data_IF_138617097766
#
_entry.id   IF_138617097766
#
_cell.length_a   1.000
_cell.length_b   1.000
_cell.length_c   1.000
_cell.angle_alpha   90.00
_cell.angle_beta   90.00
_cell.angle_gamma   90.00
#
_symmetry.space_group_name_H-M   'P 1'
#
loop_
_entity.id
_entity.type
_entity.pdbx_description
1 polymer ?
#
# COMPACT_ATOMS: atom_id res chain seq x y z
N UNK A 1 28.66 -23.03 0.23
CA UNK A 1 27.41 -23.16 1.74
C UNK A 1 26.50 -23.00 1.51
N UNK A 2 25.55 -24.43 1.68
CA UNK A 2 24.28 -23.99 1.36
C UNK A 2 23.02 -23.54 2.21
N UNK A 3 23.16 -22.42 1.64
CA UNK A 3 21.86 -21.54 2.54
C UNK A 3 20.19 -22.29 1.81
N UNK A 4 19.71 -23.52 3.02
CA UNK A 4 18.48 -24.18 2.46
C UNK A 4 17.61 -23.28 3.24
N UNK A 5 16.63 -22.42 2.34
CA UNK A 5 15.77 -21.82 2.94
C UNK A 5 14.69 -22.11 3.97
N UNK A 6 14.81 -22.07 4.70
CA UNK A 6 13.44 -22.49 5.73
C UNK A 6 12.08 -22.97 4.77
N UNK A 7 11.63 -21.91 3.97
CA UNK A 7 10.65 -22.18 2.95
C UNK A 7 10.93 -23.63 2.51
N UNK A 8 11.65 -24.09 2.25
CA UNK A 8 11.73 -25.41 1.44
C UNK A 8 11.95 -26.39 2.52
N UNK A 9 11.64 -26.21 3.90
CA UNK A 9 11.45 -27.38 4.86
C UNK A 9 10.30 -27.91 5.03
N UNK A 10 9.26 -26.27 5.00
CA UNK A 10 7.92 -26.17 5.13
C UNK A 10 7.45 -27.14 4.02
N UNK A 11 8.11 -27.08 2.75
CA UNK A 11 7.13 -27.60 1.46
C UNK A 11 7.56 -28.92 1.45
N UNK A 12 9.10 -29.58 2.07
CA UNK A 12 9.56 -30.60 1.95
C UNK A 12 9.78 -32.15 2.76
N UNK A 13 8.73 -31.61 3.13
CA UNK A 13 8.20 -33.25 4.55
C UNK A 13 7.45 -34.37 3.99
N UNK A 14 8.36 -35.02 3.23
CA UNK A 14 7.68 -36.29 3.13
C UNK A 14 7.22 -37.80 4.17
N UNK A 15 6.30 -38.27 4.27
CA UNK A 15 5.94 -38.92 4.01
C UNK A 15 4.24 -39.69 4.37
N UNK A 16 3.26 -39.30 3.94
CA UNK A 16 2.25 -39.85 4.37
C UNK A 16 1.77 -40.79 3.07
N UNK A 17 1.13 -42.11 3.42
CA UNK A 17 0.96 -42.91 3.31
C UNK A 17 -0.87 -42.86 2.21
N UNK A 18 -0.56 -43.79 1.48
CA UNK A 18 -1.42 -42.63 0.37
C UNK A 18 -2.88 -43.22 0.95
N UNK A 19 -4.07 -42.74 1.51
CA UNK A 19 -5.17 -42.88 1.56
C UNK A 19 -5.82 -43.48 0.38
N UNK A 20 -5.56 -44.56 0.34
CA UNK A 20 -6.89 -45.04 -1.12
C UNK A 20 -8.14 -44.66 -1.66
N UNK A 21 -8.64 -43.86 -2.66
CA UNK A 21 -9.69 -43.22 -2.89
C UNK A 21 -11.28 -43.98 -2.51
N UNK A 22 -11.58 -43.53 -0.94
CA UNK A 22 -13.17 -44.25 -0.69
C UNK A 22 -13.87 -44.53 -2.06
N UNK A 23 -14.23 -45.70 -2.40
CA UNK A 23 -15.16 -45.54 -2.95
C UNK A 23 -17.03 -45.17 -3.05
N UNK A 24 -17.71 -44.51 -3.53
CA UNK A 24 -18.66 -43.68 -3.23
C UNK A 24 -19.72 -44.31 -3.02
N UNK A 25 -20.11 -45.57 -1.67
CA UNK A 25 -21.37 -45.89 -1.53
C UNK A 25 -21.53 -45.52 -0.35
N UNK A 26 -22.86 -44.69 0.12
CA UNK A 26 -23.90 -44.69 1.21
C UNK A 26 -22.74 -44.43 2.63
N UNK A 27 -23.27 -43.26 2.82
CA UNK A 27 -23.55 -42.82 4.18
C UNK A 27 -24.20 -41.19 4.45
N UNK A 28 -24.73 -40.56 4.26
CA UNK A 28 -25.14 -39.18 4.68
C UNK A 28 -24.97 -38.90 6.08
N UNK A 29 -25.05 -39.99 7.30
CA UNK A 29 -25.36 -39.75 8.65
C UNK A 29 -23.66 -39.79 9.11
N UNK A 30 -22.64 -40.63 8.22
CA UNK A 30 -21.42 -40.72 8.90
C UNK A 30 -20.75 -39.50 8.01
N UNK A 31 -21.24 -38.68 7.27
CA UNK A 31 -20.29 -37.17 6.85
C UNK A 31 -20.78 -36.25 7.77
N UNK A 32 -22.07 -36.45 8.33
CA UNK A 32 -23.17 -35.40 9.41
C UNK A 32 -21.96 -35.35 10.60
N UNK A 33 -21.81 -36.99 11.01
CA UNK A 33 -20.42 -37.34 12.23
C UNK A 33 -19.19 -36.41 12.28
N UNK A 34 -18.61 -36.78 10.83
CA UNK A 34 -17.31 -36.23 10.48
C UNK A 34 -17.34 -34.62 10.68
N UNK A 35 -18.19 -33.73 10.14
CA UNK A 35 -18.24 -32.35 9.75
C UNK A 35 -18.32 -31.77 11.19
N UNK A 36 -19.31 -32.64 12.39
CA UNK A 36 -19.35 -32.28 13.57
C UNK A 36 -18.40 -32.32 14.34
N UNK A 37 -17.71 -33.57 14.13
CA UNK A 37 -15.88 -33.10 14.95
C UNK A 37 -15.05 -32.82 14.34
N UNK A 38 -15.17 -31.83 12.91
CA UNK A 38 -14.18 -31.19 12.84
C UNK A 38 -14.81 -29.58 13.17
N UNK A 39 -15.81 -28.97 13.24
CA UNK A 39 -15.77 -28.32 13.73
C UNK A 39 -15.53 -28.07 15.46
N UNK A 40 -16.39 -29.03 16.11
CA UNK A 40 -15.60 -29.08 17.64
C UNK A 40 -13.65 -29.04 17.87
N UNK A 41 -13.38 -30.10 16.82
CA UNK A 41 -11.93 -29.68 16.71
C UNK A 41 -11.46 -28.38 16.72
N UNK A 42 -11.93 -27.49 15.40
CA UNK A 42 -11.74 -26.33 15.61
C UNK A 42 -12.15 -25.16 16.49
N UNK A 43 -13.31 -25.62 17.31
CA UNK A 43 -13.72 -24.78 18.59
C UNK A 43 -12.67 -25.35 19.78
N UNK A 44 -12.32 -26.25 19.83
CA UNK A 44 -11.13 -27.08 20.96
C UNK A 44 -10.06 -26.35 20.26
N UNK A 45 -9.72 -25.73 19.00
CA UNK A 45 -8.27 -25.07 18.88
C UNK A 45 -8.42 -23.46 19.94
N UNK A 46 -9.58 -22.75 19.92
CA UNK A 46 -10.25 -21.86 20.36
C UNK A 46 -10.18 -22.08 21.77
N UNK A 47 -10.57 -22.63 22.44
CA UNK A 47 -10.72 -23.23 23.88
C UNK A 47 -8.78 -23.44 24.59
N UNK A 48 -8.04 -23.71 23.80
CA UNK A 48 -6.66 -23.76 24.69
C UNK A 48 -6.32 -22.01 24.78
N UNK A 49 -7.01 -21.10 23.94
CA UNK A 49 -6.65 -19.50 24.48
C UNK A 49 -6.90 -19.49 25.65
N UNK A 50 -6.21 -18.47 26.51
CA UNK A 50 -6.98 -18.17 27.29
C UNK A 50 -8.00 -17.04 27.43
N UNK A 51 -9.06 -16.94 28.40
CA UNK A 51 -10.56 -16.64 28.13
C UNK A 51 -10.32 -14.67 27.39
N UNK A 52 -9.22 -14.01 27.85
CA UNK A 52 -9.66 -12.66 27.32
C UNK A 52 -8.50 -12.94 25.59
N UNK A 53 -7.93 -13.82 25.40
CA UNK A 53 -7.51 -13.61 24.42
C UNK A 53 -8.32 -14.24 23.41
N UNK A 54 -9.59 -15.01 23.90
CA UNK A 54 -10.39 -16.12 23.05
C UNK A 54 -11.31 -14.53 22.89
N UNK A 55 -11.90 -13.68 23.50
CA UNK A 55 -13.13 -12.95 23.70
C UNK A 55 -12.21 -11.67 22.74
N UNK A 56 -11.15 -11.41 22.67
CA UNK A 56 -10.35 -10.58 21.99
C UNK A 56 -10.41 -10.70 20.41
N UNK A 57 -10.32 -12.19 20.19
CA UNK A 57 -10.37 -12.56 18.83
C UNK A 57 -11.72 -12.49 18.06
N UNK A 58 -12.71 -13.19 19.19
CA UNK A 58 -14.12 -13.00 18.83
C UNK A 58 -14.52 -11.69 18.30
N UNK A 59 -14.49 -10.70 19.30
CA UNK A 59 -14.41 -9.59 19.32
C UNK A 59 -13.97 -8.64 17.80
N UNK A 60 -12.90 -9.22 17.37
CA UNK A 60 -12.41 -8.27 16.54
C UNK A 60 -13.00 -9.27 15.57
N UNK A 61 -13.13 -11.11 15.10
CA UNK A 61 -13.92 -11.37 13.73
C UNK A 61 -15.35 -10.96 14.04
N UNK A 62 -16.03 -10.50 14.49
CA UNK A 62 -17.50 -9.93 14.64
C UNK A 62 -17.20 -8.66 14.58
N UNK A 63 -15.63 -8.19 14.24
CA UNK A 63 -15.83 -6.17 14.12
C UNK A 63 -16.59 -5.77 14.95
N UNK A 64 -16.46 -5.97 16.40
CA UNK A 64 -17.00 -4.81 17.35
C UNK A 64 -15.41 -4.28 17.62
N UNK A 65 -16.16 -2.51 17.57
CA UNK A 65 -15.01 -1.33 17.57
C UNK A 65 -14.45 -1.77 19.04
N UNK A 66 -12.84 -1.60 18.94
CA UNK A 66 -12.43 -0.53 20.17
C UNK A 66 -12.18 0.62 19.92
N UNK A 67 -12.95 1.60 20.50
CA UNK A 67 -13.07 2.55 20.30
C UNK A 67 -11.63 4.02 20.77
N UNK A 68 -10.99 3.53 20.93
CA UNK A 68 -9.24 4.31 21.46
C UNK A 68 -8.87 4.15 20.44
N UNK A 69 -8.45 5.06 19.91
CA UNK A 69 -7.13 5.46 19.08
C UNK A 69 -5.84 5.48 20.31
N UNK A 70 -4.94 4.65 20.32
CA UNK A 70 -3.45 5.05 20.82
C UNK A 70 -2.94 5.82 20.50
N UNK A 71 -2.62 6.49 19.33
CA UNK A 71 -2.10 7.46 18.09
C UNK A 71 -2.67 8.85 18.70
N UNK A 72 -3.83 8.76 19.66
CA UNK A 72 -4.27 10.38 20.03
C UNK A 72 -2.92 11.04 20.82
N UNK A 73 -2.19 10.25 21.63
CA UNK A 73 -1.05 11.00 22.37
C UNK A 73 0.20 11.11 21.33
N UNK A 74 0.64 11.94 21.04
CA UNK A 74 1.90 12.06 20.45
C UNK A 74 3.24 11.54 20.61
N UNK A 75 2.89 11.90 22.30
CA UNK A 75 4.54 11.27 23.10
C UNK A 75 4.65 9.63 22.93
N UNK A 76 3.27 9.21 23.36
CA UNK A 76 2.69 7.57 22.99
C UNK A 76 3.51 7.05 21.41
N UNK A 77 3.14 7.63 20.87
CA UNK A 77 3.93 7.60 19.14
C UNK A 77 5.38 7.77 19.01
N UNK A 78 6.09 8.65 19.45
CA UNK A 78 7.33 8.83 19.84
C UNK A 78 8.11 8.20 20.31
N UNK A 79 7.43 7.62 21.61
CA UNK A 79 8.09 6.41 22.53
C UNK A 79 8.21 5.54 21.64
N UNK A 80 7.19 4.79 21.30
CA UNK A 80 6.91 3.59 20.41
C UNK A 80 8.51 3.55 19.47
N UNK A 81 8.25 4.54 18.81
CA UNK A 81 9.11 4.79 17.81
C UNK A 81 10.45 4.83 17.93
N UNK A 82 10.98 5.20 19.03
CA UNK A 82 12.24 5.42 19.50
C UNK A 82 12.68 4.45 20.45
N UNK A 83 11.64 3.30 20.85
CA UNK A 83 11.67 1.88 20.94
C UNK A 83 11.73 0.83 20.08
N UNK A 84 11.55 0.85 18.97
CA UNK A 84 11.54 0.60 17.55
C UNK A 84 12.85 0.86 16.93
N UNK A 85 13.16 1.92 17.38
CA UNK A 85 14.72 2.28 17.05
C UNK A 85 15.51 1.57 17.41
N UNK A 86 15.92 1.62 19.12
CA UNK A 86 16.30 1.01 19.75
C UNK A 86 16.41 -0.66 19.29
N UNK A 87 15.75 -1.18 19.21
CA UNK A 87 15.40 -2.69 18.84
C UNK A 87 16.01 -3.45 17.47
N UNK A 88 15.72 -2.00 16.10
CA UNK A 88 16.10 -2.12 14.84
C UNK A 88 18.10 -2.27 15.30
N UNK A 89 18.26 -1.15 15.86
CA UNK A 89 19.81 -1.44 15.98
C UNK A 89 20.65 -2.57 16.92
N UNK A 90 19.80 -3.18 17.49
CA UNK A 90 20.19 -4.53 18.30
C UNK A 90 20.15 -5.42 17.22
N UNK A 91 19.41 -5.52 16.71
CA UNK A 91 18.81 -6.70 15.36
C UNK A 91 19.61 -6.76 13.73
N UNK A 92 19.85 -5.19 13.97
CA UNK A 92 19.86 -5.17 12.06
C UNK A 92 21.47 -5.68 11.75
N UNK A 93 22.27 -6.10 12.38
CA UNK A 93 23.90 -6.38 11.67
C UNK A 93 23.57 -7.57 11.04
N UNK A 94 24.06 -7.58 9.76
CA UNK A 94 23.88 -8.59 9.17
C UNK A 94 22.62 -9.19 8.29
N UNK A 95 21.43 -8.38 8.41
CA UNK A 95 20.36 -8.66 8.07
C UNK A 95 20.15 -8.05 7.01
N UNK A 96 18.53 -8.51 5.99
CA UNK A 96 18.39 -7.31 4.80
C UNK A 96 18.35 -5.75 5.24
N UNK A 97 17.96 -6.01 6.81
CA UNK A 97 17.04 -4.44 7.11
C UNK A 97 18.67 -3.64 6.81
N UNK A 98 19.85 -3.99 7.43
CA UNK A 98 21.13 -3.26 7.16
C UNK A 98 21.28 -2.83 5.70
N UNK A 99 21.03 -3.87 5.00
CA UNK A 99 21.18 -3.82 3.18
C UNK A 99 20.10 -2.66 2.59
N UNK A 100 19.15 -2.47 3.14
CA UNK A 100 18.34 -1.42 2.61
C UNK A 100 18.33 -0.46 3.24
N UNK A 101 18.57 0.15 4.42
CA UNK A 101 19.38 0.91 4.99
C UNK A 101 20.19 1.80 4.74
N UNK A 102 21.60 0.76 3.89
CA UNK A 102 22.91 1.54 3.14
C UNK A 102 22.12 1.62 1.81
N UNK A 103 21.14 1.02 1.34
CA UNK A 103 20.55 1.46 -0.09
C UNK A 103 19.73 2.77 -0.21
N UNK A 104 18.97 2.74 0.79
CA UNK A 104 18.21 4.66 1.14
C UNK A 104 17.66 4.32 2.70
N UNK A 105 18.62 4.92 3.29
CA UNK A 105 18.22 5.47 4.86
C UNK A 105 16.71 5.84 5.17
N UNK A 106 16.91 7.06 4.64
CA UNK A 106 15.43 7.74 4.65
C UNK A 106 14.49 7.36 4.44
N UNK A 107 14.47 6.20 3.32
CA UNK A 107 12.82 5.09 2.67
C UNK A 107 12.77 4.15 4.07
N UNK A 108 13.98 3.73 5.02
CA UNK A 108 13.47 2.69 5.86
C UNK A 108 13.38 3.21 6.88
N UNK A 109 13.99 4.44 7.37
CA UNK A 109 13.68 5.56 8.68
C UNK A 109 12.64 6.07 8.51
N UNK A 110 12.00 6.07 7.78
CA UNK A 110 10.34 7.03 7.46
C UNK A 110 9.69 6.99 8.56
N UNK A 111 8.76 8.34 9.00
CA UNK A 111 8.16 7.65 10.09
C UNK A 111 6.80 6.78 9.09
N UNK A 112 6.46 7.09 8.18
CA UNK A 112 5.21 6.55 7.45
C UNK A 112 5.53 4.94 7.45
N UNK A 113 7.04 4.30 7.05
CA UNK A 113 7.01 3.30 6.69
C UNK A 113 6.80 2.69 8.34
N UNK A 114 7.50 2.83 9.17
CA UNK A 114 7.55 2.71 10.59
C UNK A 114 6.59 2.67 11.64
N UNK A 115 5.77 3.35 11.04
CA UNK A 115 4.35 3.02 11.88
C UNK A 115 3.42 1.93 11.11
N UNK A 116 3.41 2.21 10.18
CA UNK A 116 2.81 1.03 9.52
C UNK A 116 3.03 -0.21 10.32
N UNK A 117 3.92 -1.19 10.32
CA UNK A 117 4.65 -2.42 10.91
C UNK A 117 4.65 -1.55 12.51
N UNK A 118 4.22 -0.63 13.63
CA UNK A 118 4.27 -0.39 14.66
C UNK A 118 1.95 -1.07 14.82
N UNK A 119 1.75 -0.48 13.55
CA UNK A 119 0.13 -0.54 13.61
C UNK A 119 -0.24 -1.83 13.77
N UNK A 120 0.45 -2.76 12.77
CA UNK A 120 0.21 -4.32 12.44
C UNK A 120 0.39 -4.89 13.75
N UNK A 121 1.43 -4.29 14.85
CA UNK A 121 1.94 -5.21 15.60
C UNK A 121 1.45 -4.17 16.89
N UNK A 122 0.23 -3.99 16.84
CA UNK A 122 -0.75 -3.38 18.23
C UNK A 122 0.66 -2.18 19.52
N UNK A 123 1.30 -1.88 18.34
CA UNK A 123 2.52 -0.73 18.70
C UNK A 123 3.76 -1.65 19.52
N UNK A 124 3.81 -2.94 19.24
CA UNK A 124 4.93 -3.94 20.42
C UNK A 124 6.10 -3.33 18.83
N UNK A 125 7.27 -2.42 19.71
CA UNK A 125 7.67 -2.06 18.96
C UNK A 125 8.95 -3.22 18.70
N UNK A 126 8.83 -4.17 19.62
CA UNK A 126 10.07 -5.48 19.47
C UNK A 126 9.59 -6.39 18.46
N UNK A 127 8.10 -6.40 18.55
CA UNK A 127 7.75 -7.41 17.17
C UNK A 127 7.36 -6.63 15.92
N UNK A 128 7.34 -5.33 15.77
CA UNK A 128 7.41 -4.84 14.84
C UNK A 128 8.84 -4.46 14.10
N UNK A 129 10.08 -4.45 14.77
CA UNK A 129 11.32 -4.88 14.53
C UNK A 129 11.76 -5.80 13.80
N UNK A 130 11.07 -7.20 14.23
CA UNK A 130 11.18 -8.52 13.52
C UNK A 130 10.52 -8.65 12.71
N UNK A 131 9.15 -8.05 12.30
CA UNK A 131 8.51 -7.94 11.66
C UNK A 131 8.81 -6.76 10.21
N UNK A 132 9.53 -6.02 10.46
CA UNK A 132 10.56 -5.38 9.40
C UNK A 132 11.24 -5.94 8.52
N UNK A 133 12.15 -6.58 9.07
CA UNK A 133 13.18 -7.49 8.50
C UNK A 133 12.72 -8.73 7.77
N UNK A 134 11.94 -9.43 8.39
CA UNK A 134 10.77 -10.57 7.75
C UNK A 134 10.58 -9.43 6.17
N UNK A 135 9.34 -8.62 6.53
CA UNK A 135 9.02 -8.36 5.27
C UNK A 135 9.65 -7.48 4.29
N UNK A 136 11.08 -7.30 4.66
CA UNK A 136 12.39 -6.76 3.44
C UNK A 136 13.09 -7.96 3.14
N UNK A 137 12.92 -9.09 3.42
CA UNK A 137 13.53 -10.78 3.45
C UNK A 137 12.73 -11.00 2.24
N UNK A 138 11.15 -11.27 2.32
CA UNK A 138 9.96 -11.34 1.69
C UNK A 138 9.87 -10.91 0.86
N UNK A 139 10.44 -9.51 0.53
CA UNK A 139 9.89 -8.25 -0.41
C UNK A 139 11.41 -8.60 -1.47
N UNK A 140 12.71 -8.55 -0.73
CA UNK A 140 13.94 -9.01 -1.31
C UNK A 140 13.75 -10.87 -2.41
N UNK A 141 12.88 -11.52 -1.96
CA UNK A 141 12.77 -12.72 -2.67
C UNK A 141 11.49 -12.77 -3.25
N UNK A 142 10.95 -11.84 -3.36
CA UNK A 142 9.85 -11.28 -4.88
C UNK A 142 10.33 -10.52 -5.54
N UNK A 143 11.12 -9.84 -4.91
CA UNK A 143 11.20 -8.30 -6.46
C UNK A 143 12.90 -8.20 -6.23
N UNK A 144 13.83 -9.15 -5.73
CA UNK A 144 15.38 -8.62 -5.76
C UNK A 144 15.86 -7.70 -4.82
N UNK A 145 17.08 -7.53 -4.90
CA UNK A 145 17.76 -6.37 -3.74
C UNK A 145 17.47 -4.91 -4.15
N UNK A 146 17.34 -4.51 -5.47
CA UNK A 146 17.42 -3.78 -6.08
C UNK A 146 16.39 -2.75 -5.66
N UNK A 147 14.99 -3.41 -5.01
CA UNK A 147 13.72 -3.02 -5.18
C UNK A 147 13.44 -3.05 -3.71
N UNK A 148 14.67 -3.12 -2.76
CA UNK A 148 14.35 -3.49 -1.04
C UNK A 148 14.14 -1.86 -0.40
N UNK A 149 14.87 -0.72 -1.28
CA UNK A 149 14.10 0.31 -0.47
C UNK A 149 13.05 1.49 -1.56
N UNK A 150 12.43 0.55 -2.64
CA UNK A 150 11.57 1.20 -3.12
C UNK A 150 10.47 0.74 -2.81
N UNK A 151 8.93 1.61 -3.19
CA UNK A 151 7.84 1.51 -3.62
C UNK A 151 7.64 0.48 -4.54
N UNK A 152 7.13 -0.53 -4.64
CA UNK A 152 6.75 -1.45 -5.83
C UNK A 152 5.55 -0.65 -6.83
N UNK A 153 5.46 -0.71 -7.36
CA UNK A 153 4.65 -0.05 -8.55
C UNK A 153 3.94 -0.97 -9.51
N UNK A 154 3.15 -0.82 -10.51
CA UNK A 154 2.42 -1.53 -11.24
C UNK A 154 3.96 -1.89 -12.57
N UNK A 155 5.12 -1.11 -12.75
CA UNK A 155 6.46 -1.03 -13.42
C UNK A 155 6.93 -1.86 -12.96
N UNK A 156 6.85 -2.18 -11.69
CA UNK A 156 7.77 -3.30 -11.43
C UNK A 156 7.52 -4.46 -11.16
N UNK A 157 6.17 -4.86 -11.75
CA UNK A 157 5.43 -6.24 -11.91
C UNK A 157 6.20 -6.70 -13.53
N UNK A 158 5.90 -7.89 -13.67
CA UNK A 158 6.05 -8.95 -15.09
C UNK A 158 4.64 -8.76 -15.38
N UNK A 159 4.59 -9.15 -16.79
CA UNK A 159 2.85 -9.21 -17.87
C UNK A 159 2.16 -10.33 -17.27
N UNK A 160 2.82 -11.41 -16.64
CA UNK A 160 1.87 -12.39 -15.89
C UNK A 160 1.39 -12.05 -13.95
N UNK A 161 2.17 -11.46 -13.85
CA UNK A 161 1.74 -10.67 -12.21
C UNK A 161 0.64 -9.57 -12.60
N UNK A 162 0.67 -8.70 -14.00
CA UNK A 162 -0.20 -7.70 -14.38
C UNK A 162 -1.41 -8.43 -14.73
N UNK A 163 -1.16 -9.53 -15.81
CA UNK A 163 -2.59 -10.53 -15.92
C UNK A 163 -3.46 -10.94 -15.14
N UNK A 164 -2.56 -11.66 -13.71
CA UNK A 164 -3.22 -12.02 -12.82
C UNK A 164 -3.52 -11.27 -11.66
N UNK A 165 -3.31 -9.91 -11.96
CA UNK A 165 -4.38 -8.14 -11.18
C UNK A 165 -5.38 -8.84 -11.98
N UNK A 166 -5.52 -8.53 -13.45
CA UNK A 166 -6.59 -8.10 -14.37
C UNK A 166 -7.75 -9.54 -14.42
N UNK A 167 -7.11 -10.41 -14.03
CA UNK A 167 -8.09 -11.65 -14.21
C UNK A 167 -9.40 -11.36 -13.34
N UNK A 168 -8.76 -10.37 -12.40
CA UNK A 168 -9.78 -10.59 -10.80
C UNK A 168 -10.34 -11.67 -9.84
N UNK A 169 -9.59 -12.54 -10.50
CA UNK A 169 -9.12 -13.50 -9.07
C UNK A 169 -8.88 -12.95 -7.68
N UNK A 170 -8.08 -11.90 -7.65
CA UNK A 170 -8.18 -10.73 -6.46
C UNK A 170 -8.57 -10.09 -6.78
N UNK A 171 -9.33 -9.17 -5.66
CA UNK A 171 -10.05 -8.17 -6.03
C UNK A 171 -9.96 -7.19 -3.87
N UNK A 172 -10.10 -5.78 -3.97
CA UNK A 172 -10.15 -4.78 -3.29
C UNK A 172 -11.83 -4.66 -2.81
N UNK A 173 -12.73 -4.75 -2.50
CA UNK A 173 -13.78 -4.10 -2.09
C UNK A 173 -13.75 -2.66 -1.84
N UNK A 174 -14.17 -2.15 -2.41
CA UNK A 174 -14.68 -0.22 -2.46
C UNK A 174 -15.97 -0.23 -0.90
N UNK A 175 -16.12 -1.65 -0.75
CA UNK A 175 -16.74 -1.58 1.09
C UNK A 175 -15.99 -1.89 1.71
N UNK A 176 -16.47 -1.44 2.94
CA UNK A 176 -15.75 -2.05 4.27
C UNK A 176 -16.78 -2.86 4.84
N UNK A 177 -16.17 -3.73 6.14
CA UNK A 177 -17.21 -4.30 6.99
C UNK A 177 -17.56 -3.72 8.02
N UNK A 178 -18.64 -3.74 9.14
CA UNK A 178 -19.47 -2.71 9.73
C UNK A 178 -17.82 -2.45 10.97
N UNK A 179 -16.85 -2.62 11.13
CA UNK A 179 -16.14 -2.31 11.80
C UNK A 179 -14.70 -1.16 10.83
N UNK A 180 -15.50 -0.82 9.79
CA UNK A 180 -13.77 0.06 8.90
C UNK A 180 -13.25 -0.98 8.40
N UNK A 181 -13.02 -1.85 8.42
CA UNK A 181 -12.16 -2.67 7.74
C UNK A 181 -11.89 -2.76 6.18
N UNK A 182 -11.06 -3.02 5.53
CA UNK A 182 -11.06 -3.04 4.10
C UNK A 182 -11.32 -4.22 4.00
N UNK A 183 -11.66 -4.91 3.14
CA UNK A 183 -12.33 -6.48 2.84
C UNK A 183 -11.54 -6.88 1.59
N UNK A 184 -10.51 -7.91 1.64
CA UNK A 184 -9.66 -8.24 0.65
C UNK A 184 -10.26 -9.64 -0.35
N UNK A 185 -10.36 -9.86 -1.24
CA UNK A 185 -11.39 -10.59 -1.72
C UNK A 185 -10.53 -12.02 -2.64
N UNK A 186 -10.72 -13.23 -2.65
CA UNK A 186 -10.37 -14.31 -3.72
C UNK A 186 -11.35 -14.89 -4.02
N UNK A 187 -11.56 -14.64 -5.28
CA UNK A 187 -12.51 -15.70 -6.55
C UNK A 187 -12.04 -16.56 -6.75
N UNK A 188 -11.53 -18.12 -6.27
CA UNK A 188 -10.99 -19.01 -7.89
C UNK A 188 -12.06 -19.66 -8.98
N UNK A 189 -13.12 -18.74 -8.86
CA UNK A 189 -14.32 -18.82 -10.05
C UNK A 189 -13.67 -18.21 -11.00
N UNK A 190 -12.74 -16.79 -11.28
CA UNK A 190 -12.25 -16.32 -12.43
C UNK A 190 -11.13 -16.98 -12.93
N UNK A 191 -10.64 -17.77 -11.96
CA UNK A 191 -9.17 -18.84 -12.79
C UNK A 191 -9.78 -19.24 -13.78
N UNK A 192 -8.95 -18.74 -15.25
CA UNK A 192 -9.28 -19.52 -16.41
C UNK A 192 -8.63 -20.93 -16.65
N UNK A 193 -9.29 -21.56 -17.02
CA UNK A 193 -9.07 -22.83 -17.51
C UNK A 193 -7.46 -22.92 -18.03
N UNK A 194 -6.33 -23.83 -17.77
CA UNK A 194 -5.24 -23.76 -17.84
C UNK A 194 -4.17 -22.63 -17.67
N UNK A 195 -4.73 -21.22 -16.92
CA UNK A 195 -3.97 -20.69 -16.20
C UNK A 195 -3.72 -20.59 -14.69
N UNK A 196 -2.44 -21.99 -14.90
CA UNK A 196 -1.92 -21.90 -13.13
C UNK A 196 -0.62 -21.18 -13.37
N UNK A 197 -0.92 -19.99 -13.22
CA UNK A 197 0.28 -19.37 -12.48
C UNK A 197 1.04 -19.72 -11.27
N UNK A 198 2.78 -19.38 -11.99
CA UNK A 198 3.59 -20.06 -10.89
C UNK A 198 3.40 -19.35 -9.29
N UNK A 199 3.56 -19.70 -8.12
CA UNK A 199 3.59 -19.38 -6.93
C UNK A 199 4.20 -17.85 -6.74
N UNK A 200 5.01 -17.70 -7.46
CA UNK A 200 5.62 -16.70 -7.38
C UNK A 200 4.57 -15.37 -7.74
N UNK A 201 4.21 -15.29 -8.64
CA UNK A 201 3.26 -14.46 -9.37
C UNK A 201 2.56 -14.27 -8.85
N UNK A 202 1.62 -15.29 -8.20
CA UNK A 202 0.22 -15.04 -7.09
C UNK A 202 0.36 -14.24 -5.91
N UNK A 203 1.93 -14.59 -5.64
CA UNK A 203 2.29 -13.86 -3.92
C UNK A 203 3.14 -12.36 -4.41
N UNK A 204 3.45 -12.02 -5.36
CA UNK A 204 3.89 -10.35 -6.37
C UNK A 204 2.80 -9.56 -5.95
N UNK A 205 1.57 -10.09 -6.87
CA UNK A 205 -0.06 -10.02 -6.83
C UNK A 205 -0.78 -9.91 -5.35
N UNK A 206 -0.22 -10.21 -4.84
CA UNK A 206 -0.91 -10.51 -3.23
C UNK A 206 -0.26 -9.27 -2.86
N UNK A 207 1.28 -9.35 -2.61
CA UNK A 207 2.09 -8.25 -2.12
C UNK A 207 1.73 -6.90 -2.87
N UNK A 208 1.80 -6.59 -3.88
CA UNK A 208 1.27 -5.36 -4.55
C UNK A 208 -0.49 -4.93 -4.12
N UNK A 209 -1.59 -5.76 -3.93
CA UNK A 209 -2.21 -5.64 -3.70
C UNK A 209 -2.73 -5.23 -2.33
N UNK A 210 -1.97 -5.90 -1.27
CA UNK A 210 -1.98 -5.92 0.12
C UNK A 210 -1.74 -4.38 0.68
N UNK A 211 -0.24 -4.34 -0.02
CA UNK A 211 0.43 -2.58 0.23
C UNK A 211 -0.56 -1.60 -0.53
N UNK A 212 -1.70 -1.91 -1.47
CA UNK A 212 -2.44 -0.59 -1.70
C UNK A 212 -3.15 -0.45 -0.87
N UNK A 213 -3.39 -1.45 -0.43
CA UNK A 213 -4.79 -1.33 1.11
C UNK A 213 -3.78 -0.41 1.69
N UNK A 214 -3.08 -0.45 2.51
CA UNK A 214 -2.10 -0.43 3.43
C UNK A 214 -1.33 1.45 3.24
N UNK A 215 -1.92 1.38 2.11
CA UNK A 215 -1.97 3.14 1.65
C UNK A 215 -2.75 3.88 2.79
N UNK A 216 -4.00 3.51 3.32
CA UNK A 216 -4.68 3.82 4.13
C UNK A 216 -4.68 3.70 5.97
N UNK A 217 -4.57 4.80 6.38
CA UNK A 217 -3.74 4.42 7.54
C UNK A 217 -5.46 3.77 8.23
N UNK A 218 -6.19 4.20 8.00
CA UNK A 218 -7.42 3.18 8.77
C UNK A 218 -7.19 1.58 8.23
N UNK A 219 -6.51 0.94 7.36
CA UNK A 219 -6.57 -0.20 7.13
C UNK A 219 -5.18 -0.50 7.84
N UNK A 220 -4.11 0.49 7.98
CA UNK A 220 -3.43 0.03 8.95
C UNK A 220 -3.78 -0.49 10.67
N UNK A 221 -4.36 0.34 11.20
CA UNK A 221 -4.94 0.48 12.54
C UNK A 221 -6.11 -0.89 12.64
N UNK A 222 -7.16 -0.55 11.68
CA UNK A 222 -8.44 -1.67 12.02
C UNK A 222 -7.86 -2.76 11.58
N UNK A 223 -6.81 -3.03 10.41
CA UNK A 223 -6.85 -4.26 10.06
C UNK A 223 -7.40 -4.18 8.93
N UNK A 224 -7.56 -5.95 8.25
CA UNK A 224 -8.31 -6.47 6.51
C UNK A 224 -8.48 -7.31 7.36
N UNK A 225 -9.78 -7.66 6.59
CA UNK A 225 -10.23 -9.19 6.60
C UNK A 225 -10.15 -9.21 5.34
N UNK A 226 -10.14 -10.91 5.30
CA UNK A 226 -9.84 -11.64 3.88
C UNK A 226 -10.89 -12.48 3.77
N UNK A 227 -11.58 -12.69 2.60
CA UNK A 227 -12.52 -13.75 2.15
C UNK A 227 -11.92 -14.42 1.15
N UNK A 228 -11.91 -16.15 1.34
CA UNK A 228 -12.04 -16.49 0.07
C UNK A 228 -13.37 -17.02 -0.28
N UNK A 229 -13.80 -16.45 -1.42
CA UNK A 229 -15.30 -17.09 -1.93
C UNK A 229 -15.14 -18.11 -2.98
N UNK A 230 -15.10 -19.35 -2.48
CA UNK A 230 -14.72 -20.38 -3.32
C UNK A 230 -16.85 -21.19 -4.07
N UNK A 231 -17.20 -20.53 -2.92
CA UNK A 231 -18.99 -20.88 -3.07
C UNK A 231 -19.58 -21.00 -4.79
N UNK A 232 -18.66 -19.72 -5.62
CA UNK A 232 -18.95 -19.66 -7.22
C UNK A 232 -18.43 -21.14 -8.22
N UNK A 233 -17.82 -21.72 -6.98
CA UNK A 233 -16.68 -22.30 -7.96
C UNK A 233 -17.30 -23.77 -8.21
N UNK A 234 -17.05 -24.44 -9.28
CA UNK A 234 -17.15 -25.95 -9.43
C UNK A 234 -15.97 -26.60 -8.43
N UNK A 235 -16.02 -27.83 -8.13
CA UNK A 235 -15.06 -28.45 -7.08
C UNK A 235 -13.88 -28.67 -8.19
N UNK A 236 -13.10 -28.11 -8.70
CA UNK A 236 -11.54 -28.84 -9.66
C UNK A 236 -10.63 -29.11 -8.52
N UNK A 237 -9.99 -30.33 -8.67
CA UNK A 237 -9.35 -31.26 -7.91
C UNK A 237 -7.60 -30.59 -7.72
N UNK A 238 -7.43 -29.17 -7.99
CA UNK A 238 -6.20 -28.86 -7.96
C UNK A 238 -6.45 -27.29 -6.98
N UNK A 239 -6.67 -27.26 -6.11
CA UNK A 239 -6.66 -26.32 -5.00
C UNK A 239 -4.96 -26.13 -4.41
N UNK A 240 -4.86 -25.14 -5.66
CA UNK A 240 -3.03 -24.82 -4.81
C UNK A 240 -2.90 -24.26 -3.77
N UNK A 241 -2.19 -24.64 -2.79
CA UNK A 241 -2.05 -24.26 -1.56
C UNK A 241 -1.59 -22.56 -1.87
N UNK A 242 -2.11 -21.57 -1.95
CA UNK A 242 -1.39 -20.49 -2.31
C UNK A 242 -1.39 -19.85 -1.01
N UNK A 243 0.48 -19.74 -0.49
CA UNK A 243 0.26 -19.49 0.95
C UNK A 243 -0.07 -17.82 1.26
N UNK A 244 -0.43 -17.87 2.45
CA UNK A 244 -0.63 -16.13 3.19
C UNK A 244 0.24 -15.59 3.28
N UNK A 245 0.83 -14.27 2.62
CA UNK A 245 2.18 -13.28 3.19
C UNK A 245 1.48 -13.05 4.56
N UNK A 246 2.05 -13.72 5.09
CA UNK A 246 2.15 -13.16 6.70
C UNK A 246 2.94 -12.55 7.64
N UNK A 247 3.97 -12.19 6.33
CA UNK A 247 5.35 -11.36 6.73
C UNK A 247 4.88 -9.76 6.40
N UNK A 248 3.95 -9.55 5.54
CA UNK A 248 3.29 -8.04 5.42
C UNK A 248 2.95 -7.69 6.47
N UNK A 249 3.03 -6.18 6.65
CA UNK A 249 3.31 -5.34 8.02
C UNK A 249 1.45 -4.92 8.05
N UNK A 250 0.54 -5.98 7.81
CA UNK A 250 -1.06 -5.58 8.23
C UNK A 250 -1.37 -6.55 9.13
N UNK A 251 -2.38 -5.99 10.27
CA UNK A 251 -3.27 -7.29 11.02
C UNK A 251 -4.10 -7.44 10.72
N UNK A 252 -3.94 -8.65 10.17
CA UNK A 252 -4.60 -9.54 9.81
C UNK A 252 -6.05 -10.22 11.07
N UNK A 253 -7.29 -9.41 10.49
CA UNK A 253 -8.53 -9.67 11.73
C UNK A 253 -9.22 -11.01 11.28
N UNK A 254 -9.13 -11.43 10.02
CA UNK A 254 -10.04 -12.83 10.04
C UNK A 254 -9.68 -13.37 8.56
N UNK A 255 -9.84 -14.28 8.32
CA UNK A 255 -10.18 -15.08 6.93
C UNK A 255 -11.38 -16.30 6.84
N UNK A 256 -12.45 -15.64 6.55
CA UNK A 256 -13.22 -16.26 5.46
C UNK A 256 -13.42 -17.63 4.42
N UNK A 257 -13.54 -18.34 4.75
CA UNK A 257 -13.06 -19.40 3.27
C UNK A 257 -14.82 -19.79 3.22
N UNK A 258 -15.28 -19.58 1.88
CA UNK A 258 -16.68 -19.77 1.77
C UNK A 258 -16.72 -21.07 0.78
N UNK A 259 -17.24 -22.00 0.83
CA UNK A 259 -17.29 -22.77 -0.04
C UNK A 259 -19.45 -23.70 -0.18
N UNK A 260 -19.33 -24.23 -1.07
CA UNK A 260 -20.06 -25.15 -1.96
C UNK A 260 -19.74 -26.65 -1.86
N UNK A 261 -18.32 -27.19 -2.04
CA UNK A 261 -18.54 -28.41 -2.40
C UNK A 261 -18.08 -28.79 -0.47
N UNK A 262 -18.29 -29.92 -0.20
CA UNK A 262 -17.88 -30.64 0.91
C UNK A 262 -16.57 -30.85 0.96
N UNK A 263 -15.84 -31.34 -0.46
CA UNK A 263 -14.53 -31.95 -0.25
C UNK A 263 -14.00 -30.72 0.16
N UNK A 264 -14.14 -29.21 -0.69
CA UNK A 264 -13.33 -28.48 -0.43
C UNK A 264 -13.13 -27.91 1.30
N UNK A 265 -14.50 -27.85 1.86
CA UNK A 265 -14.68 -27.73 3.02
C UNK A 265 -13.93 -28.42 4.07
N UNK A 266 -14.14 -30.18 3.71
CA UNK A 266 -13.36 -30.60 4.45
C UNK A 266 -11.67 -30.47 4.76
N UNK A 267 -11.14 -30.07 2.98
CA UNK A 267 -9.67 -30.35 2.61
C UNK A 267 -9.06 -29.20 3.29
N UNK A 268 -9.63 -28.14 2.91
CA UNK A 268 -9.47 -26.76 4.05
C UNK A 268 -9.49 -26.70 5.32
N UNK A 269 -10.88 -27.21 6.29
CA UNK A 269 -10.82 -27.51 7.37
C UNK A 269 -9.82 -28.04 7.71
N UNK A 270 -9.00 -29.44 7.52
CA UNK A 270 -8.22 -30.30 8.20
C UNK A 270 -6.53 -29.26 7.48
N UNK A 271 -6.65 -28.47 6.25
CA UNK A 271 -5.80 -27.46 6.21
C UNK A 271 -5.45 -27.11 7.53
N UNK A 272 -6.09 -26.07 7.91
CA UNK A 272 -5.82 -24.89 9.03
C UNK A 272 -5.15 -25.71 10.21
N UNK A 273 -5.70 -27.09 10.42
CA UNK A 273 -5.16 -27.26 11.40
C UNK A 273 -3.16 -27.64 11.65
N UNK A 274 -2.66 -27.45 10.24
CA UNK A 274 -1.64 -27.37 10.45
C UNK A 274 -0.54 -25.90 10.15
N UNK A 275 -1.70 -25.39 10.42
CA UNK A 275 -1.27 -23.53 10.22
C UNK A 275 -0.34 -23.43 12.02
N UNK A 276 0.09 -22.34 12.32
CA UNK A 276 0.60 -21.93 13.34
C UNK A 276 -0.46 -21.56 14.40
N UNK A 277 -0.44 -22.06 15.35
CA UNK A 277 -1.32 -21.27 16.57
C UNK A 277 -2.13 -20.17 16.99
N UNK A 278 -1.01 -19.31 16.36
CA UNK A 278 -1.53 -17.63 16.43
C UNK A 278 -2.51 -17.79 15.38
N UNK A 279 -2.56 -17.97 14.42
CA UNK A 279 -3.68 -17.87 13.11
C UNK A 279 -4.76 -18.76 13.55
N UNK A 280 -4.92 -19.92 13.51
CA UNK A 280 -6.01 -20.70 13.48
C UNK A 280 -7.20 -20.13 14.33
N UNK A 281 -7.68 -19.39 15.38
CA UNK A 281 -8.45 -18.63 16.03
C UNK A 281 -8.78 -17.84 15.01
N UNK A 282 -8.17 -16.86 13.92
CA UNK A 282 -8.84 -16.04 13.46
C UNK A 282 -9.51 -16.56 11.62
N UNK A 283 -8.81 -17.87 11.39
CA UNK A 283 -10.03 -18.50 10.62
C UNK A 283 -11.39 -19.45 10.19
N UNK A 284 -12.00 -18.79 9.53
CA UNK A 284 -13.42 -19.34 9.55
C UNK A 284 -13.48 -20.17 8.23
N UNK A 285 -14.49 -20.96 8.46
CA UNK A 285 -15.15 -22.30 6.99
C UNK A 285 -16.87 -21.84 6.97
N UNK A 286 -17.11 -21.40 6.32
CA UNK A 286 -18.22 -21.27 6.30
C UNK A 286 -18.49 -22.58 4.79
N UNK A 287 -19.27 -23.71 5.01
CA UNK A 287 -20.07 -24.62 3.68
C UNK A 287 -21.93 -24.16 3.80
N UNK A 288 -22.16 -23.72 2.43
CA UNK A 288 -23.87 -24.39 1.66
C UNK A 288 -23.59 -23.34 0.48
N UNK A 289 -25.09 -23.14 0.19
CA UNK A 289 -25.23 -22.17 -1.17
C UNK A 289 -24.34 -21.25 -1.16
N UNK A 290 -24.06 -19.87 -2.03
CA UNK A 290 -23.46 -18.76 -2.13
C UNK A 290 -24.72 -17.95 -1.48
N UNK A 291 -25.93 -17.98 -1.08
CA UNK A 291 -26.56 -17.09 0.08
C UNK A 291 -26.10 -17.82 1.53
N UNK A 292 -26.21 -18.63 1.49
CA UNK A 292 -25.82 -18.96 3.17
C UNK A 292 -24.30 -18.93 3.60
N UNK A 293 -23.60 -18.64 2.82
CA UNK A 293 -22.36 -18.30 3.12
C UNK A 293 -22.38 -16.63 3.38
N UNK A 294 -23.11 -15.40 2.58
CA UNK A 294 -23.12 -14.53 2.21
C UNK A 294 -23.75 -14.33 3.64
N UNK A 295 -24.94 -15.04 4.07
CA UNK A 295 -25.54 -14.69 5.21
C UNK A 295 -24.52 -15.05 6.90
N UNK A 296 -24.08 -16.04 6.99
CA UNK A 296 -22.92 -16.26 7.43
C UNK A 296 -21.90 -15.23 7.64
N UNK A 297 -21.45 -14.42 6.60
CA UNK A 297 -20.47 -12.94 6.23
C UNK A 297 -21.19 -12.32 7.39
N UNK A 298 -22.35 -11.98 6.82
CA UNK A 298 -23.32 -10.95 7.85
C UNK A 298 -23.06 -11.15 9.13
N UNK A 299 -22.72 -12.21 10.09
CA UNK A 299 -22.34 -12.10 11.01
C UNK A 299 -21.77 -11.91 11.69
N UNK A 300 -20.87 -11.91 10.77
CA UNK A 300 -19.34 -11.21 11.40
C UNK A 300 -19.00 -10.11 10.54
N UNK A 301 -20.07 -9.00 10.11
CA UNK A 301 -20.09 -8.14 9.63
C UNK A 301 -19.97 -7.11 8.25
N UNK A 302 -20.02 -8.35 7.51
CA UNK A 302 -19.58 -8.11 6.45
C UNK A 302 -20.36 -8.05 5.48
N UNK A 303 -20.91 -7.19 5.04
CA UNK A 303 -22.19 -7.18 4.13
C UNK A 303 -22.14 -7.43 2.70
N UNK A 304 -23.43 -7.94 2.32
CA UNK A 304 -23.50 -9.09 0.62
C UNK A 304 -22.72 -8.22 0.06
N UNK A 305 -22.98 -6.83 -0.19
CA UNK A 305 -22.19 -5.68 -1.38
C UNK A 305 -20.82 -5.26 -1.18
N UNK A 306 -19.90 -5.73 -0.02
CA UNK A 306 -18.81 -5.96 0.09
C UNK A 306 -17.79 -7.12 -0.57
N UNK A 307 -18.61 -8.37 -1.10
CA UNK A 307 -18.38 -9.72 -1.57
C UNK A 307 -18.80 -9.90 -3.21
N UNK A 308 -20.19 -9.00 -3.26
CA UNK A 308 -20.53 -9.44 -4.60
C UNK A 308 -21.39 -8.26 -4.82
N UNK A 309 -21.71 -8.47 -6.50
CA UNK A 309 -22.65 -6.82 -6.97
C UNK A 309 -23.89 -7.62 -6.66
N UNK A 310 -24.95 -7.12 -7.49
CA UNK A 310 -26.28 -7.38 -6.98
C UNK A 310 -27.03 -8.48 -8.25
N UNK A 311 -26.01 -8.68 -8.67
CA UNK A 311 -26.22 -10.14 -9.66
C UNK A 311 -25.53 -11.74 -8.93
N UNK A 312 -24.76 -11.54 -7.57
CA UNK A 312 -24.34 -12.41 -7.27
C UNK A 312 -23.15 -12.99 -7.92
N UNK A 313 -22.70 -12.45 -8.32
CA UNK A 313 -21.05 -12.46 -8.74
C UNK A 313 -20.14 -11.55 -8.57
N UNK A 314 -18.96 -11.48 -8.75
CA UNK A 314 -17.64 -10.83 -8.15
C UNK A 314 -17.66 -9.41 -9.20
N UNK A 315 -17.76 -8.78 -8.53
CA UNK A 315 -17.54 -6.89 -8.96
C UNK A 315 -16.41 -6.73 -10.16
N UNK A 316 -16.18 -7.13 -10.99
CA UNK A 316 -15.43 -7.10 -12.04
C UNK A 316 -15.67 -5.54 -12.41
N UNK A 317 -16.39 -4.82 -12.68
CA UNK A 317 -16.15 -3.58 -13.17
C UNK A 317 -15.66 -2.49 -12.00
N UNK A 318 -16.10 -2.97 -10.75
CA UNK A 318 -15.53 -2.10 -10.11
C UNK A 318 -13.79 -2.22 -9.88
N UNK A 319 -13.39 -3.19 -10.00
CA UNK A 319 -11.87 -4.05 -9.92
C UNK A 319 -10.83 -3.75 -11.11
N UNK A 320 -11.62 -3.66 -12.29
CA UNK A 320 -11.29 -2.87 -13.00
C UNK A 320 -10.80 -1.40 -13.46
N UNK A 321 -11.87 -0.79 -12.83
CA UNK A 321 -11.57 0.63 -12.35
C UNK A 321 -10.80 0.92 -11.40
N UNK A 322 -10.54 0.47 -10.16
CA UNK A 322 -9.48 0.02 -9.82
C UNK A 322 -8.15 -0.22 -10.16
N UNK A 323 -7.92 -1.12 -10.59
CA UNK A 323 -6.85 -1.29 -11.41
C UNK A 323 -6.14 -0.08 -12.71
N UNK A 324 -7.27 0.75 -13.08
CA UNK A 324 -6.70 1.85 -14.36
C UNK A 324 -6.61 2.96 -12.97
N UNK A 325 -7.56 3.06 -12.28
CA UNK A 325 -7.19 4.20 -11.12
C UNK A 325 -5.56 4.13 -10.99
N UNK A 326 -5.08 2.87 -10.49
CA UNK A 326 -3.73 2.76 -10.07
C UNK A 326 -3.08 2.82 -11.30
N UNK A 327 -2.87 2.23 -12.29
CA UNK A 327 -2.50 3.35 -13.43
C UNK A 327 -2.18 4.55 -13.60
N UNK A 328 -3.25 5.38 -13.34
CA UNK A 328 -2.99 6.82 -13.81
C UNK A 328 -2.67 7.51 -12.35
N UNK A 329 -2.76 6.78 -10.72
CA UNK A 329 -1.91 7.30 -10.16
C UNK A 329 -0.68 6.94 -10.12
N UNK A 330 0.07 6.05 -10.81
CA UNK A 330 1.80 5.63 -10.54
C UNK A 330 1.85 6.20 -11.50
N UNK A 331 1.39 6.59 -13.09
CA UNK A 331 1.73 7.34 -14.00
C UNK A 331 2.30 8.69 -13.80
N UNK A 332 1.52 9.58 -12.90
CA UNK A 332 1.27 10.70 -12.70
C UNK A 332 2.61 10.79 -11.62
N UNK A 333 2.91 9.78 -10.59
CA UNK A 333 4.15 9.28 -9.61
C UNK A 333 5.42 9.31 -10.37
N UNK A 334 5.53 8.46 -11.06
CA UNK A 334 6.46 8.60 -12.54
C UNK A 334 7.12 10.04 -12.83
N UNK A 335 5.91 10.65 -13.25
CA UNK A 335 5.90 12.29 -13.76
C UNK A 335 6.44 13.11 -12.29
N UNK A 336 6.44 12.85 -11.50
CA UNK A 336 6.70 13.49 -10.25
C UNK A 336 7.82 13.53 -9.93
N UNK A 337 7.90 12.30 -10.01
CA UNK A 337 9.26 11.26 -9.31
C UNK A 337 10.40 11.47 -10.16
N UNK A 338 10.47 11.61 -11.85
CA UNK A 338 10.92 11.62 -13.03
C UNK A 338 11.83 13.12 -12.71
N UNK A 339 10.77 14.19 -12.44
CA UNK A 339 11.36 15.72 -11.77
C UNK A 339 12.12 15.79 -10.68
N UNK A 340 12.00 15.07 -9.70
CA UNK A 340 12.10 14.58 -7.95
C UNK A 340 13.62 13.69 -8.36
N UNK A 341 13.84 13.10 -8.82
CA UNK A 341 14.81 12.21 -9.41
C UNK A 341 15.83 12.96 -10.11
N UNK A 342 15.97 14.28 -10.77
CA UNK A 342 16.37 14.70 -11.76
C UNK A 342 16.49 16.10 -10.23
N UNK A 343 16.07 15.94 -9.71
CA UNK A 343 16.07 16.98 -8.68
C UNK A 343 17.14 16.16 -7.50
N UNK A 344 17.38 15.04 -6.98
CA UNK A 344 17.93 14.48 -6.31
C UNK A 344 19.37 13.91 -7.14
N UNK A 345 19.06 13.79 -8.28
CA UNK A 345 20.87 13.55 -8.94
C UNK A 345 20.89 14.96 -9.23
N UNK A 346 20.30 16.14 -9.17
CA UNK A 346 21.23 17.49 -8.88
C UNK A 346 22.00 17.82 -7.91
N UNK A 347 20.94 17.45 -6.56
CA UNK A 347 21.46 17.51 -5.16
C UNK A 347 22.76 16.70 -4.99
N UNK A 348 23.06 15.63 -5.87
CA UNK A 348 24.20 14.45 -5.44
C UNK A 348 25.87 15.26 -6.02
N UNK A 349 25.21 16.09 -6.96
CA UNK A 349 26.58 16.63 -7.73
C UNK A 349 26.19 18.11 -8.69
N UNK A 350 26.65 19.39 -7.96
CA UNK A 350 27.01 20.35 -7.50
C UNK A 350 26.46 21.72 -8.45
N UNK A 351 25.17 21.36 -9.59
CA UNK A 351 24.91 21.74 -10.57
C UNK A 351 23.29 22.25 -10.18
N UNK A 352 22.67 23.33 -9.65
CA UNK A 352 20.97 23.73 -10.31
C UNK A 352 20.75 23.78 -11.44
N UNK A 353 19.49 22.91 -11.88
CA UNK A 353 19.42 23.06 -13.51
C UNK A 353 17.84 23.86 -13.29
N UNK A 354 17.79 24.71 -13.82
CA UNK A 354 16.66 25.30 -14.25
C UNK A 354 15.78 24.32 -14.71
N UNK A 355 14.11 24.75 -13.86
CA UNK A 355 13.06 24.10 -14.50
C UNK A 355 11.96 25.25 -15.00
N UNK A 356 10.82 24.22 -15.89
CA UNK A 356 10.24 25.45 -16.55
C UNK A 356 9.38 25.86 -15.81
N UNK A 357 9.29 25.80 -14.40
CA UNK A 357 8.51 26.54 -13.21
C UNK A 357 9.58 27.53 -12.71
N UNK A 358 10.63 27.29 -13.17
CA UNK A 358 11.57 28.41 -12.21
C UNK A 358 11.94 29.83 -12.50
N UNK A 359 11.91 30.90 -11.83
CA UNK A 359 11.87 32.26 -12.48
C UNK A 359 13.15 32.40 -12.68
N UNK A 360 13.64 32.78 -13.84
CA UNK A 360 15.18 32.32 -14.24
C UNK A 360 15.69 34.29 -14.25
N UNK A 361 16.94 34.72 -13.99
CA UNK A 361 17.45 36.09 -13.97
C UNK A 361 18.24 36.16 -14.96
N UNK A 362 18.52 37.30 -15.86
CA UNK A 362 19.59 37.47 -16.81
C UNK A 362 18.49 37.56 -18.44
N UNK A 363 19.82 37.52 -19.56
CA UNK A 363 19.13 37.72 -20.85
C UNK A 363 18.05 36.83 -21.25
N UNK A 364 17.33 36.22 -22.02
CA UNK A 364 16.91 35.27 -22.70
C UNK A 364 15.17 34.60 -21.97
N UNK A 365 16.00 34.79 -20.71
CA UNK A 365 14.86 34.75 -19.21
C UNK A 365 13.40 34.46 -19.28
N UNK A 366 13.39 35.79 -20.10
CA UNK A 366 11.60 36.29 -20.72
C UNK A 366 10.62 35.26 -21.18
N UNK A 367 11.14 34.37 -22.02
CA UNK A 367 10.15 33.36 -22.41
C UNK A 367 9.97 31.62 -21.64
N UNK A 368 11.01 31.63 -20.05
CA UNK A 368 10.64 30.81 -19.82
C UNK A 368 9.18 30.85 -18.83
N UNK A 369 8.83 29.51 -18.62
CA UNK A 369 7.41 29.46 -18.14
C UNK A 369 7.05 29.96 -16.44
N UNK A 370 8.04 30.00 -16.14
CA UNK A 370 7.86 30.67 -14.47
C UNK A 370 8.11 32.46 -14.84
N UNK A 371 8.62 32.29 -15.74
CA UNK A 371 9.10 34.16 -15.38
C UNK A 371 7.44 34.69 -16.08
N UNK A 372 6.87 33.76 -17.45
CA UNK A 372 5.96 34.11 -17.84
C UNK A 372 4.29 34.19 -16.41
N UNK A 373 4.58 33.17 -16.14
CA UNK A 373 3.56 33.03 -14.79
C UNK A 373 3.56 34.35 -13.96
N UNK A 374 5.44 34.42 -13.22
CA UNK A 374 5.14 35.84 -12.59
C UNK A 374 4.65 37.37 -13.24
N UNK A 375 4.81 36.88 -14.64
CA UNK A 375 4.35 38.37 -15.23
C UNK A 375 3.08 38.56 -15.40
N UNK A 376 2.35 36.99 -15.57
CA UNK A 376 0.58 36.85 -15.78
C UNK A 376 0.26 37.51 -13.73
N UNK A 377 1.10 37.02 -13.27
CA UNK A 377 0.78 37.19 -11.70
C UNK A 377 0.76 38.75 -11.19
N UNK A 378 1.88 39.26 -11.41
CA UNK A 378 1.46 40.61 -11.28
C UNK A 378 0.96 41.46 -12.07
N UNK A 379 0.57 40.62 -13.55
CA UNK A 379 -0.59 41.67 -14.28
C UNK A 379 -1.83 41.72 -13.77
N UNK A 380 -1.86 40.16 -12.89
CA UNK A 380 -3.93 40.82 -12.18
C UNK A 380 -3.75 41.46 -11.00
N UNK A 381 -2.56 41.56 -10.24
CA UNK A 381 -2.66 42.70 -9.15
C UNK A 381 -2.45 43.88 -9.43
N UNK A 382 -1.76 44.03 -10.91
CA UNK A 382 -1.06 45.56 -11.03
C UNK A 382 -1.95 47.31 -11.04
N UNK A 383 -3.18 46.63 -10.67
CA UNK A 383 -4.34 47.92 -10.27
C UNK A 383 -4.08 48.07 -8.73
N UNK A 384 -3.81 47.09 -8.14
CA UNK A 384 -3.79 47.14 -6.29
C UNK A 384 -2.92 47.14 -5.85
N UNK A 385 -1.59 46.58 -6.92
CA UNK A 385 -0.18 47.23 -6.64
C UNK A 385 0.34 49.14 -7.17
N UNK A 386 -0.80 49.64 -7.85
CA UNK A 386 -0.56 50.79 -7.94
C UNK A 386 -0.62 51.83 -7.03
N UNK A 387 -2.36 51.42 -6.67
CA UNK A 387 -2.82 52.57 -5.38
C UNK A 387 -2.47 51.81 -4.34
N UNK A 388 -1.83 51.17 -4.15
CA UNK A 388 -1.20 50.16 -2.23
C UNK A 388 -0.58 51.16 -2.06
N UNK A 389 0.17 51.50 -0.88
CA UNK A 389 1.12 51.87 0.32
C UNK A 389 2.71 50.44 -0.20
N UNK A 390 3.50 51.50 0.41
CA UNK A 390 4.75 50.67 0.21
C UNK A 390 5.20 49.59 1.07
N UNK A 391 4.38 49.11 2.33
CA UNK A 391 3.80 48.11 2.85
C UNK A 391 3.12 47.09 2.29
N UNK A 392 1.84 47.85 1.98
CA UNK A 392 1.20 46.42 1.16
C UNK A 392 1.85 46.17 -0.27
N UNK A 393 2.57 46.83 -1.26
CA UNK A 393 3.23 46.44 -2.35
C UNK A 393 4.07 45.38 -1.76
N UNK A 394 4.51 45.38 -0.45
CA UNK A 394 5.43 44.41 -0.40
C UNK A 394 4.90 43.15 0.20
N UNK A 395 3.73 43.06 0.42
CA UNK A 395 2.57 41.98 0.94
C UNK A 395 1.97 41.65 -0.69
N UNK A 396 1.83 42.19 -1.50
CA UNK A 396 1.58 41.73 -2.74
C UNK A 396 2.51 40.80 -3.57
N UNK A 397 3.81 41.51 -3.14
CA UNK A 397 5.03 41.02 -3.99
C UNK A 397 5.18 39.24 -3.11
N UNK A 398 5.02 39.62 -2.28
CA UNK A 398 5.24 38.40 -0.95
C UNK A 398 4.25 37.26 -1.53
N UNK A 399 3.04 37.87 -1.21
CA UNK A 399 2.12 36.74 -1.82
C UNK A 399 2.27 36.16 -3.43
N UNK A 400 2.97 37.16 -4.65
CA UNK A 400 3.41 36.25 -5.99
C UNK A 400 4.65 35.27 -5.70
N UNK A 401 5.22 35.44 -4.73
CA UNK A 401 6.44 34.97 -4.35
C UNK A 401 6.02 33.28 -4.13
N UNK A 402 5.38 33.33 -3.23
CA UNK A 402 4.54 32.39 -2.55
C UNK A 402 3.47 31.66 -3.50
N UNK A 403 2.95 32.10 -4.67
CA UNK A 403 2.18 31.49 -5.38
C UNK A 403 3.29 30.81 -6.36
N UNK A 404 4.21 31.33 -6.81
CA UNK A 404 4.88 30.80 -7.69
C UNK A 404 5.75 29.53 -6.92
N UNK A 405 6.46 29.47 -5.61
CA UNK A 405 6.49 28.59 -4.83
C UNK A 405 5.82 27.38 -4.53
N UNK A 406 4.69 27.45 -3.85
CA UNK A 406 3.50 26.66 -3.64
C UNK A 406 3.43 25.80 -5.01
N UNK A 407 3.29 26.02 -6.58
CA UNK A 407 3.67 25.64 -7.72
C UNK A 407 5.04 25.02 -7.67
N UNK A 408 6.02 25.10 -6.95
CA UNK A 408 7.07 24.46 -7.36
C UNK A 408 8.20 25.14 -8.01
N UNK A 409 8.03 26.41 -8.25
CA UNK A 409 9.09 27.74 -8.77
C UNK A 409 9.68 27.84 -7.93
N UNK A 410 10.99 28.14 -8.38
CA UNK A 410 12.45 28.42 -7.51
C UNK A 410 12.96 30.13 -8.59
N UNK A 411 13.76 30.74 -7.55
CA UNK A 411 13.66 32.10 -8.23
C UNK A 411 15.56 31.93 -8.00
N UNK A 412 15.64 32.06 -10.08
CA UNK A 412 17.15 31.54 -9.88
C UNK A 412 18.28 32.25 -10.51
N UNK A 413 19.41 32.80 -10.57
CA UNK A 413 20.30 33.68 -10.39
C UNK A 413 21.52 32.97 -11.48
N UNK A 414 22.02 32.84 -12.29
CA UNK A 414 23.55 32.53 -12.68
C UNK A 414 24.41 33.17 -12.37
N UNK A 415 25.55 32.52 -11.85
CA UNK A 415 26.52 32.76 -11.07
C UNK A 415 27.90 33.21 -12.38
N UNK A 416 27.79 34.47 -12.47
CA UNK A 416 28.94 35.80 -13.39
C UNK A 416 29.93 34.40 -13.85
N UNK A 417 30.35 34.09 -13.11
CA UNK A 417 32.01 33.37 -13.13
C UNK A 417 32.08 32.07 -13.04
N UNK A 418 30.94 31.46 -12.31
CA UNK A 418 31.17 29.64 -12.76
C UNK A 418 29.93 29.25 -13.74
N UNK A 419 29.24 30.61 -13.89
CA UNK A 419 28.37 29.75 -15.27
C UNK A 419 26.78 28.64 -14.54
N UNK A 420 27.14 28.92 -13.40
CA UNK A 420 25.93 27.83 -12.31
C UNK A 420 24.96 28.49 -12.21
N UNK A 421 24.14 27.96 -11.89
CA UNK A 421 22.61 28.12 -11.46
C UNK A 421 22.63 27.69 -9.70
N UNK A 422 22.22 29.22 -9.29
CA UNK A 422 22.09 29.42 -8.07
C UNK A 422 20.85 30.14 -7.79
N UNK A 423 20.42 29.68 -6.30
CA UNK A 423 19.00 30.31 -5.63
C UNK A 423 19.05 31.73 -5.53
N UNK A 424 18.18 32.30 -5.97
CA UNK A 424 18.35 33.65 -5.50
C UNK A 424 17.53 34.37 -4.39
N UNK A 425 18.08 35.08 -3.82
CA UNK A 425 18.13 35.17 -2.43
C UNK A 425 16.20 35.82 -1.92
N UNK A 426 15.58 36.05 -0.83
CA UNK A 426 14.23 36.45 -0.62
C UNK A 426 14.57 37.73 -1.31
N UNK A 427 15.69 38.72 -0.77
CA UNK A 427 15.53 40.41 -1.34
C UNK A 427 15.84 40.31 -2.71
N UNK A 428 16.34 39.57 -3.67
CA UNK A 428 16.34 39.13 -5.17
C UNK A 428 14.88 38.92 -5.89
N UNK A 429 14.39 37.69 -5.07
CA UNK A 429 12.98 37.90 -5.46
C UNK A 429 12.04 38.56 -5.57
N UNK A 430 12.17 39.60 -4.64
CA UNK A 430 11.45 40.53 -4.32
C UNK A 430 11.69 41.69 -5.02
N UNK A 431 13.29 42.04 -6.16
CA UNK A 431 13.96 43.17 -6.57
C UNK A 431 13.12 43.11 -7.66
N UNK A 432 13.15 41.61 -8.15
CA UNK A 432 12.78 41.24 -9.66
C UNK A 432 11.41 41.19 -9.80
N UNK A 433 10.82 41.17 -8.69
CA UNK A 433 9.08 41.18 -9.39
C UNK A 433 8.72 43.08 -9.42
N UNK A 434 9.18 43.74 -8.35
CA UNK A 434 8.95 44.84 -8.50
C UNK A 434 9.42 45.45 -9.82
N UNK A 435 10.66 44.82 -10.72
CA UNK A 435 11.21 45.79 -11.71
C UNK A 435 10.16 45.14 -12.91
N UNK A 436 9.75 43.83 -12.38
CA UNK A 436 8.59 43.19 -13.10
C UNK A 436 7.41 44.18 -13.22
N UNK A 437 6.47 45.22 -12.16
CA UNK A 437 6.39 45.68 -12.20
C UNK A 437 6.19 47.13 -12.77
N UNK A 438 7.26 47.21 -12.72
CA UNK A 438 8.23 48.90 -13.54
C UNK A 438 8.19 48.65 -15.17
N UNK A 439 8.82 47.89 -15.22
CA UNK A 439 8.68 47.27 -17.07
C UNK A 439 7.15 47.16 -17.39
N UNK A 440 6.09 46.75 -16.57
CA UNK A 440 5.12 46.27 -17.32
C UNK A 440 4.31 48.08 -17.28
N UNK A 441 4.50 48.84 -16.51
CA UNK A 441 4.10 50.37 -16.30
C UNK A 441 4.60 50.81 -18.07
N UNK A 442 5.97 50.45 -18.20
CA UNK A 442 6.43 51.46 -19.65
C UNK A 442 5.86 51.53 -20.78
N UNK A 443 5.11 52.43 -21.21
CA UNK A 443 4.34 52.43 -22.92
C UNK A 443 5.36 52.12 -23.92
N UNK A 444 4.55 50.86 -24.33
CA UNK A 444 5.94 50.21 -25.77
C UNK A 444 6.27 50.98 -26.58
N UNK A 445 8.01 51.42 -26.51
CA UNK A 445 8.19 52.05 -27.55
C UNK A 445 7.72 50.90 -29.27
N UNK A 446 6.84 51.47 -29.84
CA UNK A 446 6.81 51.24 -30.98
C UNK A 446 7.75 51.83 -32.14
N UNK A 447 8.18 50.47 -32.93
CA UNK A 447 9.34 50.60 -33.65
C UNK A 447 9.14 51.76 -34.24
N UNK A 448 10.43 53.13 -34.17
CA UNK A 448 10.28 53.58 -35.27
C UNK A 448 12.05 53.13 -35.64
N UNK A 449 12.26 52.78 -36.91
CA UNK A 449 13.17 52.86 -37.36
C UNK A 449 12.83 52.26 -38.78
N UNK A 450 12.82 53.20 -39.79
CA UNK A 450 12.56 53.37 -41.22
C UNK A 450 14.32 52.90 -41.80
#
# INVERSE_FOLDING_TARGET
>A
MNNNSWLQRLLGGTSATPISPLSADNNNNDLGATRQQLDSFLANSITQLDVRQRESILEDLHGIRNSENPENNPASVDLWLQLLDMHLQNIKRGTVYETAEAIDRVYVTSRKFRMMFLRANRYDSQAAAIQIIKFLELKRSLFGQEKLAKKITLADLDEDDKAKLQSGTLQISSKQDRAGRGVFLMFPSLRSNGTEYQLQTSLRARYYMVMNMLESEENQRNGIVMVYFGALSQPTQRESNSGLLWDLPFRLVGVHCCFNSLAAYLFISVAILRLPFAIRPRMRVHYGSCADCLYKLASFGIPKEAVLNESDEPNMIAHMQWYRRRQELELTYVSDSDTDMQLLASRAGGAIVPRPMDVLFGPGSRKNEGNVLMRNLALKVLAEYNDSTNRDKMQLTETIIDDITKKGGRFLKQNDDTKEWEEASHIEACRKIAHTFRNIRRPSRAKSKS
#
